data_IF_281784070850
#
_entry.id   IF_281784070850
#
_cell.length_a   1.000
_cell.length_b   1.000
_cell.length_c   1.000
_cell.angle_alpha   90.00
_cell.angle_beta   90.00
_cell.angle_gamma   90.00
#
_symmetry.space_group_name_H-M   'P 1'
#
loop_
_entity.id
_entity.type
_entity.pdbx_description
1 polymer ?
#
# COMPACT_ATOMS: atom_id res chain seq x y z
N UNK A 1 -22.49 -18.46 -41.67
CA UNK A 1 -21.01 -18.49 -41.54
C UNK A 1 -20.69 -18.62 -40.62
N UNK A 2 -20.03 -20.15 -40.16
CA UNK A 2 -19.33 -20.29 -38.90
C UNK A 2 -18.24 -19.70 -38.99
N UNK A 3 -18.04 -18.61 -37.43
CA UNK A 3 -16.71 -18.28 -37.40
C UNK A 3 -15.82 -19.27 -36.97
N UNK A 4 -14.71 -19.34 -38.11
CA UNK A 4 -13.67 -20.08 -37.21
C UNK A 4 -13.30 -19.51 -36.62
N UNK A 5 -13.30 -19.77 -35.12
CA UNK A 5 -12.95 -19.64 -33.58
C UNK A 5 -11.13 -20.02 -33.47
N UNK A 6 -10.14 -19.04 -33.81
CA UNK A 6 -8.84 -19.59 -34.23
C UNK A 6 -9.14 -20.91 -32.45
N UNK A 7 -8.67 -21.74 -33.43
CA UNK A 7 -8.18 -22.70 -32.67
C UNK A 7 -6.48 -22.53 -32.79
N UNK A 8 -5.96 -21.82 -31.92
CA UNK A 8 -4.89 -21.54 -31.02
C UNK A 8 -4.35 -22.71 -30.28
N UNK A 9 -3.61 -23.77 -30.54
CA UNK A 9 -3.85 -24.93 -29.98
C UNK A 9 -1.86 -25.00 -29.34
N UNK A 10 -1.15 -23.99 -28.54
CA UNK A 10 0.05 -24.30 -27.73
C UNK A 10 -0.02 -25.51 -27.24
N UNK A 11 0.75 -26.26 -27.52
CA UNK A 11 1.03 -27.86 -26.33
C UNK A 11 1.23 -27.35 -24.97
N UNK A 12 0.10 -26.50 -24.58
CA UNK A 12 0.86 -26.11 -22.83
C UNK A 12 1.46 -27.53 -22.24
N UNK A 13 2.22 -27.05 -21.28
CA UNK A 13 2.44 -28.67 -20.43
C UNK A 13 1.45 -29.16 -19.58
N UNK A 14 1.48 -30.63 -19.76
CA UNK A 14 0.19 -31.26 -18.58
C UNK A 14 1.26 -30.83 -17.24
N UNK A 15 0.19 -30.43 -16.34
CA UNK A 15 0.91 -30.68 -14.96
C UNK A 15 0.74 -32.12 -14.77
N UNK A 16 -0.56 -32.81 -14.96
CA UNK A 16 -0.91 -33.71 -15.05
C UNK A 16 -2.44 -34.44 -15.04
N UNK A 17 -2.92 -35.50 -14.49
CA UNK A 17 -4.21 -35.83 -14.73
C UNK A 17 -4.62 -35.26 -13.36
N UNK A 18 -6.37 -35.35 -13.83
CA UNK A 18 -7.50 -35.33 -12.71
C UNK A 18 -8.49 -36.04 -13.10
N UNK A 19 -9.14 -36.88 -12.03
CA UNK A 19 -10.48 -37.13 -12.15
C UNK A 19 -11.50 -35.90 -12.13
N UNK A 20 -12.46 -35.57 -12.76
CA UNK A 20 -13.35 -34.37 -12.83
C UNK A 20 -15.09 -34.93 -13.04
N UNK A 21 -15.60 -34.56 -12.32
CA UNK A 21 -17.14 -34.72 -12.39
C UNK A 21 -17.52 -34.39 -13.73
N UNK A 22 -18.52 -35.29 -15.03
CA UNK A 22 -18.77 -34.52 -15.90
C UNK A 22 -19.81 -33.16 -16.29
N UNK A 23 -20.62 -33.45 -15.18
CA UNK A 23 -21.31 -31.82 -15.29
C UNK A 23 -20.86 -30.38 -14.34
N UNK A 24 -19.40 -30.50 -13.99
CA UNK A 24 -18.90 -29.82 -13.83
C UNK A 24 -17.63 -29.31 -14.18
N UNK A 25 -17.71 -30.31 -15.41
CA UNK A 25 -16.44 -29.20 -16.67
C UNK A 25 -17.41 -28.54 -17.10
N UNK A 26 -16.54 -26.95 -17.19
CA UNK A 26 -17.24 -25.82 -18.60
C UNK A 26 -16.52 -25.53 -19.47
N UNK A 27 -16.90 -26.19 -20.82
CA UNK A 27 -16.38 -25.82 -21.88
C UNK A 27 -16.77 -24.64 -22.80
N UNK A 28 -18.17 -23.92 -22.48
CA UNK A 28 -18.57 -23.03 -23.05
C UNK A 28 -18.30 -22.12 -23.24
N UNK A 29 -18.53 -20.77 -23.68
CA UNK A 29 -17.80 -19.34 -23.20
C UNK A 29 -18.04 -19.03 -22.40
N UNK A 30 -19.48 -19.27 -21.72
CA UNK A 30 -20.44 -18.21 -21.12
C UNK A 30 -19.97 -18.95 -20.06
N UNK A 31 -19.85 -20.27 -19.65
CA UNK A 31 -19.16 -20.81 -18.29
C UNK A 31 -18.02 -20.79 -18.12
N UNK A 32 -16.97 -20.67 -18.99
CA UNK A 32 -15.88 -20.35 -18.70
C UNK A 32 -15.59 -19.34 -18.24
N UNK A 33 -16.10 -18.11 -18.94
CA UNK A 33 -16.15 -16.76 -18.04
C UNK A 33 -16.99 -16.80 -16.76
N UNK A 34 -18.17 -17.40 -16.33
CA UNK A 34 -18.50 -17.35 -14.70
C UNK A 34 -17.44 -18.12 -13.98
N UNK A 35 -16.66 -19.34 -14.58
CA UNK A 35 -15.53 -19.33 -13.44
C UNK A 35 -14.62 -18.90 -13.33
N UNK A 36 -14.04 -18.10 -14.20
CA UNK A 36 -13.07 -16.96 -14.43
C UNK A 36 -13.41 -15.74 -13.26
N UNK A 37 -15.17 -15.22 -13.70
CA UNK A 37 -15.18 -14.33 -12.63
C UNK A 37 -15.22 -14.54 -10.95
N UNK A 38 -15.41 -15.82 -10.84
CA UNK A 38 -15.17 -16.82 -9.30
C UNK A 38 -13.84 -16.48 -8.64
N UNK A 39 -13.69 -15.41 -7.94
CA UNK A 39 -11.82 -14.89 -7.36
C UNK A 39 -11.87 -15.85 -6.03
N UNK A 40 -13.35 -16.28 -5.56
CA UNK A 40 -12.98 -17.03 -4.47
C UNK A 40 -12.85 -18.33 -3.91
N UNK A 41 -12.42 -18.78 -5.12
CA UNK A 41 -12.12 -20.52 -5.42
C UNK A 41 -11.37 -20.63 -6.92
N UNK A 42 -10.13 -21.82 -6.27
CA UNK A 42 -9.44 -22.17 -7.26
C UNK A 42 -9.63 -22.65 -8.62
N UNK A 43 -9.57 -21.95 -9.74
CA UNK A 43 -10.09 -22.67 -10.82
C UNK A 43 -9.09 -23.57 -11.74
N UNK A 44 -9.49 -24.38 -12.00
CA UNK A 44 -8.42 -25.75 -12.60
C UNK A 44 -8.53 -25.37 -13.95
N UNK A 45 -7.34 -25.41 -14.78
CA UNK A 45 -7.38 -25.46 -16.49
C UNK A 45 -7.40 -26.75 -17.04
N UNK A 46 -8.40 -27.21 -17.18
CA UNK A 46 -8.21 -28.38 -18.30
C UNK A 46 -8.38 -27.92 -19.75
N UNK A 47 -7.47 -29.13 -20.34
CA UNK A 47 -7.62 -29.56 -21.35
C UNK A 47 -8.31 -30.70 -22.01
N UNK A 48 -9.21 -30.42 -23.12
CA UNK A 48 -10.74 -30.38 -23.36
C UNK A 48 -10.47 -31.21 -24.86
N UNK A 49 -10.76 -32.28 -25.39
CA UNK A 49 -11.17 -32.63 -26.92
C UNK A 49 -11.18 -31.22 -27.86
N UNK A 50 -12.27 -30.86 -27.41
CA UNK A 50 -13.00 -29.46 -28.11
C UNK A 50 -12.16 -28.02 -27.63
N UNK A 51 -11.37 -28.12 -26.31
CA UNK A 51 -10.22 -26.58 -26.64
C UNK A 51 -10.15 -26.82 -25.16
N UNK A 52 -9.57 -25.26 -24.15
CA UNK A 52 -9.52 -25.07 -22.97
C UNK A 52 -10.96 -25.03 -22.48
N UNK A 53 -10.91 -25.99 -21.17
CA UNK A 53 -11.79 -26.41 -20.78
C UNK A 53 -11.30 -26.00 -18.76
N UNK A 54 -12.60 -25.35 -18.11
CA UNK A 54 -11.95 -25.24 -16.38
C UNK A 54 -13.11 -26.02 -15.60
N UNK A 55 -12.27 -26.06 -14.19
CA UNK A 55 -13.52 -27.15 -13.29
C UNK A 55 -13.00 -26.35 -11.84
N UNK A 56 -13.87 -25.64 -11.38
CA UNK A 56 -13.90 -25.35 -10.17
C UNK A 56 -14.51 -27.01 -8.98
N UNK A 57 -13.97 -27.33 -8.49
CA UNK A 57 -13.89 -28.55 -7.87
C UNK A 57 -15.41 -28.18 -6.25
N UNK A 58 -16.36 -29.38 -6.27
CA UNK A 58 -17.62 -28.96 -6.18
C UNK A 58 -17.44 -30.28 -4.46
N UNK A 59 -18.01 -29.74 -3.03
CA UNK A 59 -17.85 -31.25 -2.44
C UNK A 59 -18.84 -31.88 -2.80
N UNK A 60 -19.07 -32.49 -3.93
CA UNK A 60 -20.05 -33.21 -4.44
C UNK A 60 -19.40 -34.28 -5.10
N UNK A 61 -19.70 -35.51 -4.16
CA UNK A 61 -18.98 -36.92 -5.26
C UNK A 61 -19.78 -37.35 -6.42
N UNK A 62 -19.78 -37.00 -7.54
CA UNK A 62 -20.09 -37.89 -8.35
C UNK A 62 -19.76 -39.19 -9.07
N UNK A 63 -20.52 -40.01 -9.44
CA UNK A 63 -19.73 -41.37 -10.33
C UNK A 63 -19.58 -41.45 -11.40
N UNK A 64 -19.92 -40.38 -12.18
CA UNK A 64 -19.46 -40.07 -13.52
C UNK A 64 -18.51 -39.58 -13.60
N UNK A 65 -17.15 -39.75 -13.66
CA UNK A 65 -15.76 -39.00 -13.68
C UNK A 65 -15.04 -39.05 -14.83
N UNK A 66 -14.82 -38.51 -14.84
CA UNK A 66 -13.79 -37.78 -16.84
C UNK A 66 -12.07 -37.37 -16.46
N UNK A 67 -11.17 -38.34 -16.52
CA UNK A 67 -9.99 -37.93 -16.69
C UNK A 67 -9.84 -36.91 -17.43
N UNK A 68 -9.21 -35.66 -17.03
CA UNK A 68 -8.81 -34.87 -17.79
C UNK A 68 -7.38 -34.25 -17.36
N UNK A 69 -6.69 -34.12 -18.97
CA UNK A 69 -5.29 -33.27 -18.69
C UNK A 69 -5.40 -31.91 -17.80
N UNK A 70 -4.52 -31.96 -16.58
CA UNK A 70 -4.47 -30.47 -16.22
C UNK A 70 -2.96 -29.70 -16.37
N UNK A 71 -3.72 -28.52 -17.09
CA UNK A 71 -2.64 -27.52 -18.07
C UNK A 71 -2.35 -26.42 -16.53
N UNK A 72 -3.64 -26.15 -16.00
CA UNK A 72 -2.54 -24.97 -15.60
C UNK A 72 -4.18 -25.00 -14.25
N UNK A 73 -3.49 -23.71 -13.08
CA UNK A 73 -4.56 -23.70 -11.57
C UNK A 73 -4.39 -22.15 -11.59
N UNK A 74 -5.72 -21.48 -12.05
CA UNK A 74 -5.84 -20.73 -11.54
C UNK A 74 -6.00 -19.91 -10.02
N UNK A 75 -5.08 -19.79 -9.03
CA UNK A 75 -5.66 -19.76 -7.86
C UNK A 75 -6.37 -18.90 -7.17
N UNK A 76 -7.00 -18.93 -6.03
CA UNK A 76 -7.92 -17.62 -5.45
C UNK A 76 -7.06 -16.30 -5.50
N UNK A 77 -8.40 -15.23 -5.99
CA UNK A 77 -7.90 -13.85 -6.32
C UNK A 77 -7.91 -13.14 -4.91
N UNK A 78 -8.84 -13.52 -4.33
CA UNK A 78 -8.86 -12.46 -2.99
C UNK A 78 -8.11 -10.80 -3.17
N UNK A 79 -8.94 -9.69 -2.98
CA UNK A 79 -8.28 -8.86 -2.58
C UNK A 79 -7.09 -8.47 -1.57
N UNK A 80 -7.69 -9.25 -0.77
CA UNK A 80 -6.68 -9.36 0.47
C UNK A 80 -5.22 -10.03 -0.14
N UNK A 81 -5.24 -11.00 -1.06
CA UNK A 81 -4.11 -11.29 -1.59
C UNK A 81 -3.18 -10.22 -2.24
N UNK A 82 -4.05 -8.98 -2.90
CA UNK A 82 -2.94 -8.15 -3.64
C UNK A 82 -2.12 -7.32 -2.69
N UNK A 83 -0.86 -7.00 -3.45
CA UNK A 83 -0.02 -5.90 -3.11
C UNK A 83 0.76 -6.87 -2.05
N UNK A 84 1.52 -6.23 -1.00
CA UNK A 84 2.20 -6.15 -0.04
C UNK A 84 1.94 -6.62 1.56
N UNK A 85 1.41 -7.92 1.73
CA UNK A 85 0.90 -8.55 2.98
C UNK A 85 1.87 -7.23 4.50
N UNK A 86 2.98 -7.40 3.62
CA UNK A 86 3.41 -6.67 5.34
C UNK A 86 2.98 -5.02 5.59
N UNK A 87 2.36 -4.52 4.68
CA UNK A 87 1.73 -3.15 4.76
C UNK A 87 0.79 -3.46 5.85
N UNK A 88 0.18 -4.80 5.86
CA UNK A 88 -1.16 -4.86 6.54
C UNK A 88 -1.30 -4.68 7.84
N UNK A 89 -0.30 -5.35 8.46
CA UNK A 89 -0.01 -5.39 10.35
C UNK A 89 0.57 -4.49 10.69
N UNK A 90 1.25 -3.40 10.01
CA UNK A 90 1.73 -2.61 10.64
C UNK A 90 0.89 -1.34 10.71
N UNK A 91 -0.08 -1.15 9.61
CA UNK A 91 -1.71 -0.01 9.30
C UNK A 91 -2.67 -0.76 10.06
N UNK A 92 -2.34 -1.81 10.47
CA UNK A 92 -3.66 -1.96 10.64
C UNK A 92 -5.14 -2.24 9.79
N UNK A 93 -4.67 -2.86 8.27
CA UNK A 93 -5.88 -2.88 7.27
C UNK A 93 -6.19 -4.13 7.08
N UNK A 94 -6.89 -4.61 6.67
CA UNK A 94 -7.21 -5.87 6.25
C UNK A 94 -6.87 -5.92 4.65
N UNK A 95 -6.50 -4.69 3.79
CA UNK A 95 -6.07 -4.75 2.53
C UNK A 95 -4.61 -3.95 2.41
N UNK A 96 -3.52 -4.19 1.38
CA UNK A 96 -2.28 -3.68 1.05
C UNK A 96 -2.95 -2.86 0.14
N UNK A 97 -4.10 -1.48 0.55
CA UNK A 97 -4.91 -0.81 -0.06
C UNK A 97 -4.18 0.61 0.35
N UNK A 98 -4.05 1.97 0.10
CA UNK A 98 -4.14 3.54 0.40
C UNK A 98 -4.43 3.84 -0.41
N UNK A 99 -5.79 4.55 0.22
CA UNK A 99 -6.35 5.97 -0.93
C UNK A 99 -5.69 7.39 -0.22
N UNK A 100 -4.99 8.06 -1.48
CA UNK A 100 -4.27 9.14 -1.24
C UNK A 100 -5.09 10.33 -0.65
N UNK A 101 -4.79 11.00 -0.04
CA UNK A 101 -5.28 12.74 -0.02
C UNK A 101 -5.39 13.20 -1.19
N UNK A 102 -6.99 13.94 -0.90
CA UNK A 102 -7.11 14.67 -1.72
C UNK A 102 -7.12 16.47 -1.11
N UNK A 103 -6.44 17.30 -1.22
CA UNK A 103 -6.07 18.38 -0.68
C UNK A 103 -7.47 19.69 -0.22
N UNK A 104 -7.58 20.13 0.53
CA UNK A 104 -8.89 21.34 0.94
C UNK A 104 -9.61 20.50 1.57
N UNK A 105 -9.54 19.52 2.24
CA UNK A 105 -10.63 17.98 2.32
C UNK A 105 -11.58 17.88 1.66
N UNK A 106 -10.99 17.03 0.56
CA UNK A 106 -11.98 16.85 -0.62
C UNK A 106 -11.78 15.08 -0.25
N UNK A 107 -10.64 15.00 0.57
CA UNK A 107 -10.63 13.78 0.66
C UNK A 107 -10.72 13.55 2.09
N UNK A 108 -12.38 13.66 2.15
CA UNK A 108 -13.06 14.51 3.74
C UNK A 108 -12.91 13.33 4.38
N UNK A 109 -13.28 13.24 6.02
CA UNK A 109 -13.38 12.91 7.34
C UNK A 109 -14.65 11.62 6.51
N UNK A 110 -15.66 11.96 6.42
CA UNK A 110 -16.46 10.36 5.81
C UNK A 110 -15.81 9.73 4.57
N UNK A 111 -14.99 10.06 4.12
CA UNK A 111 -14.37 9.41 2.61
C UNK A 111 -13.66 8.70 3.69
N UNK A 112 -12.79 8.67 5.02
CA UNK A 112 -11.94 8.10 5.18
C UNK A 112 -12.49 7.41 6.89
N UNK A 113 -13.52 8.16 7.24
CA UNK A 113 -13.94 6.88 8.07
C UNK A 113 -14.51 5.73 7.16
N UNK A 114 -15.41 5.70 5.81
CA UNK A 114 -15.97 5.02 5.22
C UNK A 114 -14.96 3.70 4.88
N UNK A 115 -13.64 4.23 4.36
CA UNK A 115 -12.43 2.99 4.04
C UNK A 115 -12.43 2.53 5.10
N UNK A 116 -11.76 3.33 6.29
CA UNK A 116 -11.25 2.73 7.58
C UNK A 116 -12.41 2.17 8.13
N UNK A 117 -13.48 1.91 8.12
CA UNK A 117 -14.41 0.83 8.28
C UNK A 117 -14.39 -0.33 7.32
N UNK A 118 -13.75 -0.29 6.08
CA UNK A 118 -13.71 -1.60 4.97
C UNK A 118 -12.40 -2.48 5.56
N UNK A 119 -11.43 -1.34 6.27
CA UNK A 119 -10.51 -1.95 6.94
C UNK A 119 -9.18 -1.63 5.81
N UNK A 120 -9.56 0.00 4.53
CA UNK A 120 -8.51 0.32 3.75
C UNK A 120 -8.06 1.61 4.79
N UNK A 121 -6.48 1.62 4.21
CA UNK A 121 -6.06 2.92 4.74
C UNK A 121 -6.17 4.08 3.72
N UNK A 122 -6.67 5.04 4.33
CA UNK A 122 -6.61 6.71 3.58
C UNK A 122 -6.78 7.87 4.33
N UNK A 123 -5.92 8.75 3.71
CA UNK A 123 -5.62 10.17 4.22
C UNK A 123 -6.24 10.83 4.18
N UNK A 124 -6.74 11.35 5.04
CA UNK A 124 -7.51 13.03 5.08
C UNK A 124 -6.42 14.66 4.34
N UNK A 125 -7.45 14.78 3.35
CA UNK A 125 -6.72 15.72 3.19
C UNK A 125 -6.79 16.90 3.73
N UNK A 126 -4.97 17.35 4.50
CA UNK A 126 -5.65 18.22 5.50
C UNK A 126 -4.80 19.21 4.36
N UNK A 127 -3.96 19.12 3.50
CA UNK A 127 -3.11 20.37 2.76
C UNK A 127 -4.31 21.76 2.44
N UNK A 128 -3.98 22.49 2.70
CA UNK A 128 -4.44 24.05 2.60
C UNK A 128 -5.65 24.24 3.87
N UNK A 129 -5.75 23.38 4.59
CA UNK A 129 -6.31 23.62 6.04
C UNK A 129 -5.97 24.11 7.08
N UNK A 130 -6.41 25.22 7.73
CA UNK A 130 -5.94 25.92 9.11
C UNK A 130 -6.00 24.87 10.35
N UNK A 131 -5.04 24.94 11.29
CA UNK A 131 -4.63 23.89 12.48
C UNK A 131 -6.12 23.33 13.31
N UNK A 132 -7.05 24.53 13.31
CA UNK A 132 -8.69 24.15 14.16
C UNK A 132 -9.22 23.13 13.31
N UNK A 133 -9.27 23.41 12.07
CA UNK A 133 -9.85 22.77 10.84
C UNK A 133 -9.49 21.14 10.80
N UNK A 134 -7.92 21.10 10.74
CA UNK A 134 -7.82 19.67 11.20
C UNK A 134 -7.68 18.91 11.93
N UNK A 135 -7.88 19.76 13.48
CA UNK A 135 -8.09 18.98 14.53
C UNK A 135 -9.59 18.99 15.14
N UNK A 136 -10.48 19.32 14.38
CA UNK A 136 -11.84 18.66 14.36
C UNK A 136 -11.67 17.74 13.11
N UNK A 137 -11.10 17.46 12.78
CA UNK A 137 -10.89 16.27 11.17
C UNK A 137 -10.59 15.28 12.39
N UNK A 138 -9.81 15.33 13.15
CA UNK A 138 -8.83 14.14 13.79
C UNK A 138 -9.86 13.98 14.81
N UNK A 139 -10.63 14.48 15.18
CA UNK A 139 -11.58 14.18 16.44
C UNK A 139 -12.77 13.59 15.92
N UNK A 140 -13.01 13.80 14.75
CA UNK A 140 -14.25 12.83 13.84
C UNK A 140 -13.93 11.92 13.56
N UNK A 141 -12.73 11.49 12.96
CA UNK A 141 -12.34 10.28 12.48
C UNK A 141 -11.89 9.64 13.44
N UNK A 142 -11.29 9.87 14.75
CA UNK A 142 -10.38 9.27 15.75
C UNK A 142 -11.88 8.54 16.55
N UNK A 143 -12.79 9.20 16.49
CA UNK A 143 -14.60 8.86 17.09
C UNK A 143 -14.97 7.96 16.32
N UNK A 144 -15.04 7.98 14.86
CA UNK A 144 -15.99 7.34 14.09
C UNK A 144 -14.68 5.64 13.82
N UNK A 145 -13.40 5.76 14.15
CA UNK A 145 -12.74 4.81 13.46
C UNK A 145 -11.61 4.29 15.39
N UNK A 146 -12.18 3.84 16.39
CA UNK A 146 -11.69 3.48 17.21
C UNK A 146 -10.19 2.59 16.56
N UNK A 147 -9.23 2.84 17.35
CA UNK A 147 -8.66 1.52 16.90
C UNK A 147 -8.12 0.98 15.39
N UNK A 148 -8.84 1.83 14.47
CA UNK A 148 -8.90 1.49 13.01
C UNK A 148 -7.35 2.28 12.20
N UNK A 149 -6.93 1.84 11.27
CA UNK A 149 -6.58 2.51 10.16
C UNK A 149 -7.09 3.53 9.40
N UNK A 150 -6.33 4.96 9.60
CA UNK A 150 -6.18 6.33 8.78
C UNK A 150 -5.04 7.00 8.96
N UNK A 151 -4.92 7.75 7.79
CA UNK A 151 -3.90 8.36 7.83
C UNK A 151 -4.35 10.12 7.88
N UNK A 152 -3.30 11.53 7.33
CA UNK A 152 -3.20 12.35 7.13
C UNK A 152 -2.24 13.27 6.54
N UNK A 153 -2.78 13.99 5.52
CA UNK A 153 -2.02 14.60 4.62
C UNK A 153 -1.20 15.71 5.21
N UNK A 154 0.48 15.65 5.38
CA UNK A 154 1.44 16.66 5.87
C UNK A 154 1.84 17.12 4.30
N UNK A 155 1.22 18.35 3.69
CA UNK A 155 2.45 18.64 2.64
C UNK A 155 3.27 19.43 3.12
N UNK A 156 4.26 19.59 2.37
CA UNK A 156 5.19 20.64 2.44
C UNK A 156 5.00 21.50 1.64
N UNK A 157 5.03 22.85 2.24
CA UNK A 157 4.76 24.18 1.99
C UNK A 157 5.75 25.14 2.10
N UNK A 158 6.98 25.61 1.28
CA UNK A 158 7.58 26.44 1.27
C UNK A 158 7.22 27.82 1.85
N UNK A 159 6.58 28.30 0.94
CA UNK A 159 5.53 29.79 0.99
C UNK A 159 5.30 29.81 2.90
N UNK A 160 4.63 29.12 3.20
CA UNK A 160 3.79 29.28 4.52
C UNK A 160 3.96 27.51 5.71
N UNK A 161 5.37 27.76 6.00
CA UNK A 161 5.83 26.49 6.75
C UNK A 161 5.55 26.97 8.29
N UNK A 162 4.68 27.60 8.97
CA UNK A 162 3.67 27.49 9.63
C UNK A 162 2.74 26.79 9.66
N UNK A 163 1.57 26.10 8.60
CA UNK A 163 0.92 25.44 8.46
C UNK A 163 1.47 24.04 8.46
N UNK A 164 2.52 23.56 7.98
CA UNK A 164 3.55 22.12 8.72
C UNK A 164 3.41 22.08 9.83
N UNK A 165 4.48 23.40 10.25
CA UNK A 165 4.42 23.21 11.83
C UNK A 165 3.25 23.09 12.94
N UNK A 166 2.32 23.42 12.27
CA UNK A 166 0.93 23.76 12.98
C UNK A 166 0.05 22.19 12.64
N UNK A 167 -0.26 21.75 11.68
CA UNK A 167 -0.34 20.26 11.49
C UNK A 167 0.72 19.64 12.32
N UNK A 168 2.12 18.94 11.84
CA UNK A 168 2.65 18.41 13.22
C UNK A 168 2.07 18.09 14.38
N UNK A 169 2.09 19.87 15.28
CA UNK A 169 1.91 19.85 16.06
C UNK A 169 0.24 19.44 16.81
N UNK A 170 -0.82 19.56 15.89
CA UNK A 170 -1.65 18.52 16.08
C UNK A 170 -1.77 17.07 15.79
N UNK A 171 -1.08 16.58 14.96
CA UNK A 171 -0.95 14.88 14.74
C UNK A 171 -0.28 14.57 15.82
N UNK A 172 0.87 15.35 16.68
CA UNK A 172 1.58 14.57 17.78
C UNK A 172 0.40 14.83 18.85
N UNK A 173 -0.21 16.11 18.85
CA UNK A 173 -1.04 16.22 20.19
C UNK A 173 -2.26 15.13 20.24
N UNK A 174 -2.53 14.91 19.23
CA UNK A 174 -3.63 14.10 18.98
C UNK A 174 -3.16 12.51 18.60
N UNK A 175 -1.97 12.43 18.60
CA UNK A 175 -1.69 10.68 18.81
C UNK A 175 -2.06 10.28 17.26
N UNK A 176 -2.17 11.55 16.01
CA UNK A 176 -1.88 10.33 14.48
C UNK A 176 -0.73 9.35 14.70
N UNK A 177 -1.27 8.35 14.25
CA UNK A 177 0.12 7.29 14.07
C UNK A 177 0.72 7.21 12.46
N UNK A 178 0.16 7.92 11.26
CA UNK A 178 0.39 7.62 10.14
C UNK A 178 0.28 9.29 9.23
N UNK A 179 1.15 9.51 8.64
CA UNK A 179 1.28 10.41 7.52
C UNK A 179 1.32 10.19 6.49
N UNK A 180 0.85 10.93 5.19
CA UNK A 180 1.01 11.19 3.72
C UNK A 180 1.74 12.18 3.29
N UNK A 181 3.49 11.99 3.67
CA UNK A 181 4.00 13.18 3.12
C UNK A 181 4.08 13.39 1.51
N UNK A 182 3.47 14.72 0.93
CA UNK A 182 2.98 15.40 -0.27
C UNK A 182 4.29 16.09 -0.28
N UNK A 183 4.54 16.18 -1.60
CA UNK A 183 5.07 17.82 -2.61
C UNK A 183 6.85 17.74 -1.51
N UNK A 184 7.03 17.17 -1.08
CA UNK A 184 8.42 17.41 -0.38
C UNK A 184 9.48 17.00 -1.59
N UNK A 185 10.60 18.50 -1.59
CA UNK A 185 11.49 18.09 -2.06
C UNK A 185 13.20 18.26 -1.54
N UNK A 186 12.84 18.28 -0.25
CA UNK A 186 14.15 17.82 0.50
C UNK A 186 12.80 17.76 2.01
N UNK A 187 13.68 16.87 2.96
CA UNK A 187 13.11 16.71 4.20
C UNK A 187 12.74 18.43 5.19
N UNK A 188 12.41 18.49 5.77
CA UNK A 188 11.92 19.45 6.65
C UNK A 188 12.17 18.70 9.02
N UNK A 189 12.73 19.54 9.43
CA UNK A 189 12.53 19.34 10.82
C UNK A 189 11.32 19.44 11.01
N UNK A 190 9.94 19.68 10.62
CA UNK A 190 8.81 19.32 11.29
C UNK A 190 8.66 17.39 11.16
N UNK A 191 8.76 17.26 9.52
CA UNK A 191 8.81 15.91 9.52
C UNK A 191 9.51 15.03 9.88
N UNK A 192 10.96 15.28 10.36
CA UNK A 192 11.93 14.88 10.85
C UNK A 192 11.35 14.85 12.53
N UNK A 193 10.73 15.83 12.77
CA UNK A 193 9.86 15.78 14.01
C UNK A 193 9.40 14.87 14.69
N UNK A 194 8.34 14.98 13.73
CA UNK A 194 6.64 13.98 13.40
C UNK A 194 7.46 12.33 13.29
N UNK A 195 8.20 11.66 12.91
CA UNK A 195 8.71 10.67 12.66
C UNK A 195 9.94 10.16 13.72
N UNK A 196 10.65 11.01 14.18
CA UNK A 196 11.38 10.80 15.35
C UNK A 196 11.08 11.04 17.23
N UNK A 197 9.85 11.30 16.80
CA UNK A 197 9.03 11.63 17.99
C UNK A 197 8.13 10.36 18.25
N UNK A 198 7.93 9.58 17.09
CA UNK A 198 7.14 8.17 17.34
C UNK A 198 8.17 6.87 17.45
N UNK A 199 9.93 7.12 18.21
CA UNK A 199 11.04 6.32 18.28
C UNK A 199 10.93 5.38 19.51
N UNK A 200 10.69 4.44 20.01
CA UNK A 200 11.19 4.04 21.29
C UNK A 200 11.80 2.64 21.15
N UNK A 201 12.87 2.55 22.21
CA UNK A 201 13.42 1.49 22.22
C UNK A 201 12.40 0.52 23.41
N UNK A 202 12.66 -0.97 22.42
CA UNK A 202 11.65 -2.30 23.04
C UNK A 202 12.52 -3.38 23.35
N UNK A 203 12.37 -3.90 23.87
CA UNK A 203 13.39 -5.67 24.19
C UNK A 203 12.89 -6.03 22.88
N UNK A 204 12.47 -6.20 21.81
CA UNK A 204 12.34 -6.53 20.28
C UNK A 204 13.03 -5.75 19.33
N UNK A 205 13.60 -4.54 19.84
CA UNK A 205 14.03 -3.65 18.37
C UNK A 205 13.72 -2.16 19.04
N UNK A 206 13.60 -1.53 17.81
CA UNK A 206 13.15 -0.02 17.62
C UNK A 206 11.35 -0.08 17.51
N UNK A 207 10.65 0.19 18.00
CA UNK A 207 9.16 0.23 17.81
C UNK A 207 9.26 1.89 17.43
N UNK A 208 7.92 1.84 15.90
CA UNK A 208 8.00 3.46 15.12
C UNK A 208 6.45 2.93 15.31
N UNK A 209 6.12 4.09 16.16
CA UNK A 209 4.43 4.31 16.18
C UNK A 209 4.25 5.77 15.38
N UNK A 210 5.10 6.48 14.69
CA UNK A 210 4.23 7.54 14.07
C UNK A 210 4.97 7.46 12.63
N UNK A 211 4.06 6.42 12.10
CA UNK A 211 4.39 5.76 10.31
C UNK A 211 4.18 7.21 9.35
N UNK A 212 5.59 6.89 8.31
CA UNK A 212 5.40 7.84 7.60
C UNK A 212 4.94 6.95 5.83
N UNK A 213 4.12 7.35 4.89
CA UNK A 213 4.05 7.41 4.03
C UNK A 213 4.52 8.51 2.39
N UNK A 214 5.82 8.39 2.31
CA UNK A 214 5.93 9.30 1.68
C UNK A 214 5.66 9.01 0.00
N UNK A 215 4.92 10.38 -0.66
CA UNK A 215 4.42 10.14 -1.89
C UNK A 215 5.79 10.80 -2.97
N UNK A 216 6.14 10.19 -3.64
CA UNK A 216 7.06 10.42 -4.66
C UNK A 216 7.41 10.27 -5.87
N UNK A 217 7.84 10.90 -6.86
CA UNK A 217 7.96 11.15 -8.54
C UNK A 217 9.36 10.78 -8.43
N UNK A 218 10.14 11.69 -7.67
CA UNK A 218 11.62 11.98 -8.03
C UNK A 218 13.08 10.90 -6.95
N UNK A 219 14.07 10.26 -7.51
CA UNK A 219 14.95 9.33 -6.72
C UNK A 219 15.49 9.97 -6.15
N UNK A 220 15.71 11.74 -5.72
CA UNK A 220 16.94 12.13 -5.18
C UNK A 220 15.66 12.21 -4.27
N UNK A 221 14.56 12.80 -4.02
CA UNK A 221 13.75 13.14 -3.22
C UNK A 221 13.49 11.28 -2.23
N UNK A 222 12.85 10.51 -3.21
CA UNK A 222 13.01 8.90 -2.43
C UNK A 222 14.34 8.60 -1.54
N UNK A 223 15.45 8.99 -2.38
CA UNK A 223 16.23 8.64 -1.32
C UNK A 223 16.46 9.42 0.25
N UNK A 224 16.26 10.53 0.09
CA UNK A 224 15.73 11.13 1.81
C UNK A 224 15.04 10.44 2.55
N UNK A 225 13.79 10.17 1.70
CA UNK A 225 12.59 9.42 2.97
C UNK A 225 13.19 7.42 2.87
N UNK A 226 14.13 7.30 2.32
CA UNK A 226 14.79 5.54 2.39
C UNK A 226 15.94 5.87 2.98
N UNK A 227 16.45 6.92 2.96
CA UNK A 227 17.73 6.99 4.39
C UNK A 227 17.01 7.32 5.81
N UNK A 228 17.80 7.37 6.94
CA UNK A 228 18.06 7.95 8.13
C UNK A 228 17.87 9.47 8.35
N UNK A 229 17.17 9.86 9.26
CA UNK A 229 17.46 11.51 9.03
C UNK A 229 18.33 11.90 9.85
N UNK A 230 18.79 13.05 8.92
CA UNK A 230 20.10 14.00 8.45
C UNK A 230 20.13 14.42 10.15
N UNK A 231 21.79 14.55 10.00
CA UNK A 231 21.85 15.01 11.35
C UNK A 231 21.62 16.25 11.45
N UNK A 232 21.73 17.07 10.38
CA UNK A 232 21.19 18.88 10.79
C UNK A 232 19.94 19.25 11.54
N UNK A 233 19.06 18.16 10.75
CA UNK A 233 17.17 17.99 11.75
C UNK A 233 17.16 17.42 12.76
N UNK A 234 17.96 16.87 13.28
CA UNK A 234 17.56 15.86 14.48
C UNK A 234 18.39 16.78 15.54
N UNK A 235 19.83 17.30 15.24
CA UNK A 235 20.19 18.35 15.84
C UNK A 235 19.17 19.98 16.48
N UNK A 236 18.70 20.30 15.39
CA UNK A 236 17.41 21.68 15.27
C UNK A 236 16.24 20.96 16.20
N UNK A 237 16.01 19.73 15.81
CA UNK A 237 15.19 19.32 17.19
C UNK A 237 15.47 19.07 18.41
N UNK A 238 16.55 18.51 18.49
CA UNK A 238 17.30 19.02 20.09
C UNK A 238 17.29 20.20 20.40
N UNK A 239 18.03 21.37 19.74
CA UNK A 239 18.06 22.17 20.41
C UNK A 239 16.93 22.97 20.45
N UNK A 240 15.86 22.57 19.95
CA UNK A 240 14.17 22.99 20.66
C UNK A 240 13.68 22.40 21.71
N UNK A 241 13.87 21.40 22.03
CA UNK A 241 13.73 20.07 22.41
C UNK A 241 12.45 19.26 22.36
N UNK A 242 12.26 19.25 21.14
CA UNK A 242 10.91 18.39 20.21
C UNK A 242 11.44 17.28 19.77
N UNK A 243 12.38 16.48 20.73
CA UNK A 243 13.11 15.23 20.92
C UNK A 243 14.24 14.90 21.63
N UNK A 244 14.03 13.98 22.24
CA UNK A 244 15.14 13.28 23.46
C UNK A 244 16.10 12.89 22.09
N UNK A 245 17.36 12.86 23.28
CA UNK A 245 19.04 12.21 22.74
C UNK A 245 18.80 10.82 22.37
N UNK A 246 17.48 9.71 23.39
CA UNK A 246 17.15 8.37 22.97
C UNK A 246 16.80 8.32 21.89
N UNK A 247 15.80 9.17 21.29
CA UNK A 247 15.47 9.05 19.89
C UNK A 247 16.05 9.74 19.04
N UNK A 248 17.22 10.21 18.95
CA UNK A 248 17.96 10.55 18.00
C UNK A 248 18.75 10.00 17.75
N UNK A 249 19.15 8.94 18.59
CA UNK A 249 20.08 7.78 18.79
C UNK A 249 19.55 6.69 17.73
N UNK A 250 18.28 6.78 18.23
CA UNK A 250 17.49 5.59 17.30
C UNK A 250 16.91 5.85 15.77
N UNK A 251 16.94 7.15 16.01
CA UNK A 251 16.25 7.80 14.53
C UNK A 251 17.83 7.63 13.31
N UNK A 252 19.24 7.46 13.86
CA UNK A 252 20.38 6.75 13.00
C UNK A 252 19.95 5.73 12.54
N UNK A 253 19.07 4.46 12.86
CA UNK A 253 18.98 2.88 12.66
C UNK A 253 17.50 2.95 11.64
N UNK A 254 16.64 4.12 11.23
CA UNK A 254 15.65 3.76 10.68
C UNK A 254 15.33 4.68 9.73
N UNK A 255 15.07 4.07 8.74
CA UNK A 255 14.53 5.43 7.62
C UNK A 255 13.28 6.29 7.92
N UNK A 256 13.10 7.46 7.28
CA UNK A 256 12.59 8.39 7.08
C UNK A 256 10.45 7.78 7.02
N UNK A 257 10.82 7.11 6.43
CA UNK A 257 9.57 6.41 5.78
C UNK A 257 9.30 5.24 6.20
N UNK A 258 8.30 4.63 6.59
CA UNK A 258 7.83 2.92 6.32
C UNK A 258 7.31 2.53 4.89
N UNK A 259 6.36 3.37 4.02
CA UNK A 259 6.75 3.10 2.70
C UNK A 259 6.59 4.14 1.65
N UNK A 260 7.14 4.38 0.49
CA UNK A 260 6.97 4.76 -0.76
C UNK A 260 5.49 4.55 -1.52
N UNK A 261 4.71 5.51 -2.16
CA UNK A 261 4.10 5.86 -3.12
C UNK A 261 4.60 6.33 -4.24
N UNK A 262 4.99 5.66 -5.16
CA UNK A 262 5.39 5.77 -6.38
C UNK A 262 4.39 6.92 -6.94
N UNK A 263 4.33 8.28 -7.35
CA UNK A 263 3.56 9.04 -8.19
C UNK A 263 4.27 9.05 -9.75
N UNK A 264 3.73 8.39 -10.66
CA UNK A 264 4.03 7.89 -12.39
C UNK A 264 3.18 9.39 -12.91
N UNK A 265 3.02 8.73 -13.93
CA UNK A 265 2.07 9.58 -14.67
C UNK A 265 0.81 10.44 -14.56
N UNK A 266 0.35 10.14 -13.38
CA UNK A 266 -1.09 10.53 -12.64
C UNK A 266 -1.44 12.28 -12.88
N UNK A 267 -0.62 12.78 -12.87
CA UNK A 267 -1.12 14.05 -12.93
C UNK A 267 -0.65 14.57 -11.66
N UNK A 268 -0.50 15.96 -11.50
CA UNK A 268 -0.85 16.71 -10.34
C UNK A 268 0.98 17.14 -9.99
N UNK A 269 1.39 16.92 -8.93
CA UNK A 269 2.95 17.46 -9.09
C UNK A 269 4.00 16.07 -9.28
N UNK A 270 3.96 15.31 -10.67
CA UNK A 270 4.81 14.42 -10.51
C UNK A 270 5.52 14.72 -12.25
N UNK A 271 6.86 14.34 -12.49
CA UNK A 271 7.66 14.44 -13.67
C UNK A 271 7.17 13.64 -14.99
N UNK A 272 5.45 13.03 -14.90
CA UNK A 272 4.48 12.30 -15.94
C UNK A 272 5.84 11.08 -16.48
N UNK A 273 6.24 10.58 -15.24
CA UNK A 273 7.38 9.15 -15.46
C UNK A 273 6.58 8.07 -15.77
N UNK A 274 6.49 7.16 -16.77
CA UNK A 274 6.01 6.23 -16.88
C UNK A 274 5.83 4.93 -15.49
N UNK A 275 4.61 4.48 -14.93
CA UNK A 275 4.87 3.55 -13.90
C UNK A 275 5.86 2.32 -13.75
N UNK A 276 5.62 1.62 -15.43
CA UNK A 276 6.97 0.49 -15.46
C UNK A 276 8.32 0.84 -15.35
N UNK A 277 8.64 1.97 -15.43
CA UNK A 277 10.17 2.85 -15.60
C UNK A 277 10.39 3.44 -13.75
N UNK A 278 9.27 3.96 -13.41
CA UNK A 278 9.97 4.70 -12.14
C UNK A 278 9.95 3.73 -11.07
N UNK A 279 8.66 2.58 -10.65
CA UNK A 279 8.71 1.56 -10.14
C UNK A 279 9.64 0.85 -9.89
N UNK A 280 10.32 0.05 -10.92
CA UNK A 280 11.84 -0.92 -10.99
C UNK A 280 13.26 0.18 -10.23
N UNK A 281 12.69 1.50 -10.98
CA UNK A 281 13.92 2.56 -10.45
C UNK A 281 14.21 2.81 -8.96
N UNK A 282 12.66 2.96 -8.58
CA UNK A 282 12.46 2.90 -6.69
C UNK A 282 12.77 1.74 -6.34
N UNK A 283 12.21 0.85 -6.63
CA UNK A 283 13.09 -0.72 -6.20
C UNK A 283 14.39 -0.74 -5.71
N UNK A 284 14.85 -0.63 -7.16
CA UNK A 284 16.26 -0.41 -7.13
C UNK A 284 17.17 0.40 -6.23
N UNK A 285 16.80 1.65 -6.02
CA UNK A 285 17.15 2.69 -5.14
C UNK A 285 17.17 2.64 -3.68
N UNK A 286 15.99 1.49 -3.37
CA UNK A 286 15.42 1.27 -2.01
C UNK A 286 16.76 0.10 -1.85
N UNK A 287 17.22 -1.21 -2.67
CA UNK A 287 17.61 -2.23 -2.25
C UNK A 287 19.46 -1.82 -2.30
N UNK A 288 19.60 -0.40 -3.06
CA UNK A 288 20.75 -0.05 -3.04
C UNK A 288 21.34 0.02 -0.97
N UNK A 289 20.39 1.36 -1.29
CA UNK A 289 20.71 2.23 -0.01
C UNK A 289 20.39 0.78 1.33
N UNK A 290 19.48 0.27 1.51
CA UNK A 290 18.93 -0.81 2.57
C UNK A 290 19.57 -1.95 2.71
N UNK A 291 20.59 -2.44 1.63
CA UNK A 291 20.90 -3.75 1.59
C UNK A 291 21.82 -3.71 3.05
N UNK A 292 22.38 -2.86 3.79
CA UNK A 292 22.93 -3.03 5.17
C UNK A 292 21.97 -2.89 6.34
N UNK A 293 20.86 -2.26 6.08
CA UNK A 293 19.76 -1.44 7.01
C UNK A 293 19.29 -2.73 7.81
N UNK A 294 18.93 -2.63 9.12
CA UNK A 294 17.77 -3.61 9.57
C UNK A 294 16.23 -3.61 9.45
N UNK A 295 15.91 -2.62 8.77
CA UNK A 295 14.63 -2.06 8.16
C UNK A 295 14.50 -1.98 6.65
N UNK A 296 13.30 -2.46 6.41
CA UNK A 296 12.69 -2.44 4.61
C UNK A 296 11.88 -1.25 4.56
N UNK A 297 11.92 -0.55 3.38
CA UNK A 297 10.38 0.55 2.90
C UNK A 297 10.05 -0.70 2.26
N UNK A 298 8.84 0.23 2.33
CA UNK A 298 7.74 -1.12 1.67
C UNK A 298 7.76 -0.04 -0.12
N UNK A 299 7.41 -0.48 -0.87
CA UNK A 299 7.11 0.83 -1.90
C UNK A 299 5.68 -0.01 -3.00
N UNK A 300 4.87 1.13 -3.07
CA UNK A 300 4.01 0.71 -3.84
C UNK A 300 3.40 1.88 -5.01
#
# INVERSE_FOLDING_TARGET
MKESVLRYHPRLPELGRTDVPRSEIADQPHELHAHLLNLDQPVYLLNSPDGLATWIPSQTTSEDQLTQSLIGILPVQSPSLLGDSGFCQPHRTRYAYHAGAMANGIASEELVIALGQQGILASFGAAGLVPSRIEAAIQKIQQALPNRAYAFNLIHSPSEPALEIGAVERYLQYGVRCVEASAFLDLTASIVRYRVAGLHQTNGGIEITNRVIAKVSRTEVARRFLEPAPEKYLKQCLDKGWITQEQANLAAHVPMADDLTVEADSGGYTDNSPLVILLPTMLKLRNEIQAALPYSTRIG
#
